data_IF_085362048420
#
_entry.id   IF_085362048420
#
_cell.length_a   1.000
_cell.length_b   1.000
_cell.length_c   1.000
_cell.angle_alpha   90.00
_cell.angle_beta   90.00
_cell.angle_gamma   90.00
#
_symmetry.space_group_name_H-M   'P 1'
#
loop_
_entity.id
_entity.type
_entity.pdbx_description
1 polymer ?
#
# COMPACT_ATOMS: atom_id res chain seq x y z
N UNK A 1 7.50 19.55 23.81
CA UNK A 1 6.60 20.56 23.18
C UNK A 1 6.57 21.48 21.71
N UNK A 2 7.74 21.31 21.34
CA UNK A 2 7.95 22.08 20.11
C UNK A 2 7.70 21.29 19.16
N UNK A 3 7.49 20.35 18.41
CA UNK A 3 7.79 19.02 17.71
C UNK A 3 6.44 18.93 16.93
N UNK A 4 5.33 18.94 17.55
CA UNK A 4 4.07 18.42 17.20
C UNK A 4 3.63 19.88 15.90
N UNK A 5 4.10 21.15 16.48
CA UNK A 5 3.77 22.71 15.63
C UNK A 5 4.30 22.44 14.20
N UNK A 6 5.60 22.29 14.14
CA UNK A 6 6.03 21.81 12.82
C UNK A 6 5.94 21.16 12.01
N UNK A 7 5.67 19.34 12.54
CA UNK A 7 4.91 18.32 11.71
C UNK A 7 3.53 18.61 11.21
N UNK A 8 2.53 19.66 12.32
CA UNK A 8 1.36 19.94 11.80
C UNK A 8 1.23 20.48 10.12
N UNK A 9 2.54 21.58 10.42
CA UNK A 9 2.23 22.75 9.82
C UNK A 9 2.94 22.55 7.94
N UNK A 10 3.58 21.76 8.20
CA UNK A 10 3.90 20.60 7.25
C UNK A 10 3.13 19.62 6.49
N UNK A 11 2.06 19.14 6.94
CA UNK A 11 1.15 18.15 6.63
C UNK A 11 -0.22 19.08 6.57
N UNK A 12 -0.85 20.22 6.99
CA UNK A 12 -1.12 21.14 6.48
C UNK A 12 -1.18 21.87 4.76
N UNK A 13 0.22 22.32 5.12
CA UNK A 13 0.74 22.45 3.40
C UNK A 13 0.76 21.20 2.67
N UNK A 14 0.85 19.86 2.64
CA UNK A 14 0.67 18.86 1.91
C UNK A 14 -0.71 18.73 1.25
N UNK A 15 -1.50 18.92 2.11
CA UNK A 15 -2.98 18.22 2.21
C UNK A 15 -3.68 20.06 1.43
N UNK A 16 -3.33 20.84 1.36
CA UNK A 16 -3.56 22.41 1.04
C UNK A 16 -3.27 21.89 -0.39
N UNK A 17 -1.95 21.95 -1.32
CA UNK A 17 -1.78 20.94 -2.49
C UNK A 17 -2.13 20.10 -3.12
N UNK A 18 -2.56 19.01 -2.37
CA UNK A 18 -3.43 18.15 -2.62
C UNK A 18 -5.13 18.03 -3.22
N UNK A 19 -5.32 19.14 -2.43
CA UNK A 19 -7.09 19.84 -2.16
C UNK A 19 -6.99 20.41 -3.29
N UNK A 20 -5.46 21.44 -3.98
CA UNK A 20 -5.82 22.42 -5.12
C UNK A 20 -5.33 21.36 -6.61
N UNK A 21 -5.04 20.15 -6.39
CA UNK A 21 -4.94 19.21 -7.40
C UNK A 21 -6.26 18.62 -7.59
N UNK A 22 -7.52 18.51 -7.16
CA UNK A 22 -8.68 17.88 -7.19
C UNK A 22 -8.85 16.53 -7.63
N UNK A 23 -7.97 15.83 -6.87
CA UNK A 23 -8.13 14.37 -6.83
C UNK A 23 -9.71 14.01 -7.07
N UNK A 24 -9.85 13.01 -7.82
CA UNK A 24 -11.07 11.77 -7.98
C UNK A 24 -10.83 10.78 -6.83
N UNK A 25 -9.35 10.44 -6.32
CA UNK A 25 -9.51 9.55 -5.21
C UNK A 25 -7.48 10.15 -4.65
N UNK A 26 -7.53 9.51 -3.58
CA UNK A 26 -6.46 9.46 -2.50
C UNK A 26 -6.23 8.08 -1.52
N UNK A 27 -5.09 8.04 -1.12
CA UNK A 27 -4.63 6.85 -0.53
C UNK A 27 -3.74 7.62 0.73
N UNK A 28 -3.92 7.41 1.96
CA UNK A 28 -3.23 8.04 2.97
C UNK A 28 -2.71 5.99 3.37
N UNK A 29 -1.35 7.04 3.57
CA UNK A 29 -0.24 5.57 4.14
C UNK A 29 -0.21 5.91 5.38
N UNK A 30 0.17 5.01 6.26
CA UNK A 30 1.02 4.58 7.88
C UNK A 30 2.16 3.86 7.07
N UNK A 31 3.46 4.67 7.72
CA UNK A 31 4.50 4.16 7.04
C UNK A 31 4.65 2.89 8.03
N UNK A 32 4.84 1.46 7.59
CA UNK A 32 5.40 0.24 8.07
C UNK A 32 6.88 0.34 7.69
N UNK A 33 7.20 -0.09 8.80
CA UNK A 33 8.74 -0.47 8.79
C UNK A 33 9.31 -1.56 8.89
N UNK A 34 9.37 -2.06 7.84
CA UNK A 34 9.48 -3.89 7.48
C UNK A 34 11.20 -3.94 8.05
N UNK A 35 11.69 -4.95 8.66
CA UNK A 35 12.72 -5.81 8.93
C UNK A 35 13.63 -4.95 8.24
N UNK A 36 13.87 -5.33 6.60
CA UNK A 36 15.09 -5.30 5.91
C UNK A 36 15.01 -3.65 5.22
N UNK A 37 14.03 -2.90 5.64
CA UNK A 37 13.93 -1.30 5.52
C UNK A 37 15.12 -0.87 5.87
N UNK A 38 15.99 0.06 5.03
CA UNK A 38 16.79 0.68 5.12
C UNK A 38 16.86 1.40 6.58
N UNK A 39 15.49 2.43 7.07
CA UNK A 39 15.46 2.83 8.35
C UNK A 39 15.43 2.30 9.42
N UNK A 40 15.36 0.28 9.35
CA UNK A 40 15.52 -0.09 10.53
C UNK A 40 17.30 -0.88 10.75
N UNK A 41 17.68 -1.20 8.89
CA UNK A 41 19.17 -1.66 9.06
C UNK A 41 19.95 -0.81 9.17
N UNK A 42 19.71 0.89 8.70
CA UNK A 42 21.33 1.77 8.72
C UNK A 42 20.34 3.06 10.18
N UNK A 43 19.98 2.47 11.24
CA UNK A 43 19.13 3.27 11.99
C UNK A 43 20.14 4.58 12.67
N UNK A 44 21.54 4.31 12.56
CA UNK A 44 22.27 5.22 13.05
C UNK A 44 22.56 6.65 11.88
N UNK A 45 22.26 6.70 10.54
CA UNK A 45 21.94 6.88 9.53
C UNK A 45 20.70 8.13 9.56
N UNK A 46 20.10 7.35 9.80
CA UNK A 46 18.07 7.60 10.25
C UNK A 46 18.02 7.97 11.59
N UNK A 47 18.99 8.47 12.65
CA UNK A 47 18.79 8.60 14.15
C UNK A 47 17.70 10.36 14.17
N UNK A 48 17.77 10.64 13.75
CA UNK A 48 17.18 12.59 13.47
C UNK A 48 16.10 12.20 12.89
N UNK A 49 15.84 11.23 12.29
CA UNK A 49 14.10 11.31 11.62
C UNK A 49 13.06 10.77 12.59
N UNK A 50 12.37 11.55 13.28
CA UNK A 50 11.13 11.19 13.89
C UNK A 50 9.81 10.92 12.79
N UNK A 51 10.01 9.43 13.22
CA UNK A 51 8.38 9.35 12.48
C UNK A 51 7.61 8.67 13.62
N UNK A 52 6.33 10.02 13.63
CA UNK A 52 5.34 9.91 14.32
C UNK A 52 3.84 9.69 13.40
N UNK A 53 3.17 9.10 13.58
CA UNK A 53 2.29 8.95 13.00
C UNK A 53 1.01 9.44 14.13
N UNK A 54 0.42 10.20 14.27
CA UNK A 54 -0.60 10.47 15.52
C UNK A 54 -1.98 10.48 15.22
N UNK A 55 -3.15 10.14 15.98
CA UNK A 55 -4.66 10.54 15.52
C UNK A 55 -4.76 11.93 14.97
N UNK A 56 -4.74 12.77 15.35
CA UNK A 56 -4.38 14.28 14.80
C UNK A 56 -4.09 14.25 13.41
N UNK A 57 -2.85 13.39 13.26
CA UNK A 57 -2.55 13.66 11.64
C UNK A 57 -3.85 12.59 10.55
N UNK A 58 -4.10 11.66 11.58
CA UNK A 58 -5.05 11.18 10.34
C UNK A 58 -6.64 11.93 10.58
N UNK A 59 -6.83 12.28 11.85
CA UNK A 59 -8.02 12.97 11.94
C UNK A 59 -8.38 14.23 10.80
N UNK A 60 -6.69 14.96 10.49
CA UNK A 60 -6.87 15.85 9.64
C UNK A 60 -6.88 15.39 8.28
N UNK A 61 -6.53 14.41 7.95
CA UNK A 61 -6.10 13.58 6.65
C UNK A 61 -8.02 13.25 6.01
N UNK A 62 -9.02 12.57 7.24
CA UNK A 62 -10.06 12.76 7.34
C UNK A 62 -11.07 13.91 6.79
N UNK A 63 -10.35 14.64 7.59
CA UNK A 63 -11.27 16.38 7.48
C UNK A 63 -10.89 16.61 5.94
N UNK A 64 -9.51 16.75 5.42
CA UNK A 64 -9.41 17.21 4.49
C UNK A 64 -9.98 16.17 2.84
N UNK A 65 -10.27 14.79 3.30
CA UNK A 65 -10.81 13.72 2.24
C UNK A 65 -12.19 14.58 2.15
N UNK A 66 -12.67 15.02 3.42
CA UNK A 66 -13.99 15.03 3.19
C UNK A 66 -14.43 16.27 2.52
N UNK A 67 -13.39 17.59 2.99
CA UNK A 67 -13.67 18.76 2.50
C UNK A 67 -13.51 19.23 0.53
N UNK A 68 -12.96 18.24 0.13
CA UNK A 68 -12.67 17.46 -1.36
C UNK A 68 -13.99 16.23 -1.71
N UNK A 69 -14.59 16.17 -0.68
CA UNK A 69 -16.04 15.23 -1.63
C UNK A 69 -15.77 13.53 -1.85
N UNK A 70 -14.53 13.60 -1.15
CA UNK A 70 -14.07 11.97 -0.97
C UNK A 70 -14.79 10.95 -0.09
N UNK A 71 -14.81 9.96 0.16
CA UNK A 71 -15.33 8.93 0.88
C UNK A 71 -14.37 7.52 0.85
N UNK A 72 -14.22 7.46 2.41
CA UNK A 72 -13.69 6.45 2.48
C UNK A 72 -14.15 4.62 2.09
N UNK A 73 -13.49 4.17 1.29
CA UNK A 73 -14.15 3.25 0.21
C UNK A 73 -13.52 1.85 0.62
N UNK A 74 -11.73 1.85 0.97
CA UNK A 74 -11.27 0.90 1.31
C UNK A 74 -10.59 0.58 2.67
N UNK A 75 -9.77 -0.33 3.52
CA UNK A 75 -9.32 0.08 4.73
C UNK A 75 -8.18 -1.34 4.34
N UNK A 76 -6.59 -0.70 4.85
CA UNK A 76 -5.96 -1.75 5.30
C UNK A 76 -4.96 -1.74 6.41
N UNK A 77 -4.57 -2.61 7.08
CA UNK A 77 -3.57 -2.95 7.84
C UNK A 77 -2.37 -3.82 7.70
N UNK A 78 -1.11 -3.23 8.11
CA UNK A 78 -0.05 -4.10 8.01
C UNK A 78 0.06 -4.74 9.25
N UNK A 79 1.07 -5.30 9.56
CA UNK A 79 2.14 -5.51 10.66
C UNK A 79 2.86 -4.17 11.07
N UNK A 80 3.12 -3.94 11.86
CA UNK A 80 4.70 -2.60 12.24
C UNK A 80 4.30 -1.53 12.11
N UNK A 81 3.11 -1.21 11.73
CA UNK A 81 2.44 0.42 10.90
C UNK A 81 3.01 1.44 12.17
N UNK A 82 3.70 2.28 12.33
CA UNK A 82 3.63 3.55 12.88
C UNK A 82 2.22 3.99 13.65
N UNK A 83 1.87 4.03 15.02
CA UNK A 83 1.24 4.74 15.62
C UNK A 83 -0.49 3.59 15.79
N UNK A 84 0.25 2.49 15.23
CA UNK A 84 -0.64 1.52 14.82
C UNK A 84 -1.84 1.88 13.89
N UNK A 85 -1.60 2.41 12.98
CA UNK A 85 -3.22 3.04 12.29
C UNK A 85 -3.13 2.15 10.79
N UNK A 86 -4.28 2.45 10.05
CA UNK A 86 -4.62 1.93 9.00
C UNK A 86 -3.78 2.24 7.66
N UNK A 87 -4.07 1.94 6.44
CA UNK A 87 -4.36 2.94 4.88
C UNK A 87 -5.54 3.06 4.94
N UNK A 88 -5.86 4.29 4.66
CA UNK A 88 -7.17 4.68 4.35
C UNK A 88 -7.24 4.59 2.48
N UNK A 89 -8.33 4.39 1.85
CA UNK A 89 -8.21 5.12 0.63
C UNK A 89 -9.42 5.80 0.69
N UNK A 90 -9.58 6.85 -0.09
CA UNK A 90 -10.80 8.07 -0.12
C UNK A 90 -10.87 8.18 -1.92
N UNK A 91 -12.44 8.10 -2.03
CA UNK A 91 -12.43 8.32 -3.41
C UNK A 91 -14.08 9.10 -3.78
N UNK A 92 -14.14 9.83 -4.96
CA UNK A 92 -15.20 10.53 -5.16
C UNK A 92 -16.25 9.05 -4.99
N UNK A 93 -17.39 9.61 -5.14
CA UNK A 93 -18.75 8.75 -5.57
C UNK A 93 -18.37 8.01 -6.89
N UNK A 94 -18.38 6.92 -7.37
CA UNK A 94 -17.94 6.24 -8.42
C UNK A 94 -16.90 6.12 -9.16
N UNK A 95 -16.00 6.67 -8.43
CA UNK A 95 -14.15 6.60 -8.86
C UNK A 95 -13.37 5.53 -7.67
N UNK A 96 -14.13 5.07 -6.77
CA UNK A 96 -13.32 3.99 -6.40
C UNK A 96 -12.50 3.30 -6.92
N UNK A 97 -11.24 3.37 -6.42
CA UNK A 97 -10.13 1.62 -7.54
C UNK A 97 -10.35 0.98 -7.00
N UNK A 98 -10.64 0.24 -8.41
CA UNK A 98 -11.45 -1.04 -8.23
C UNK A 98 -10.64 -2.24 -7.99
N UNK A 99 -9.19 -1.60 -8.09
CA UNK A 99 -8.12 -2.87 -8.03
C UNK A 99 -8.04 -2.84 -6.78
N UNK A 100 -7.59 -2.00 -6.06
CA UNK A 100 -8.41 -1.76 -4.15
C UNK A 100 -8.46 -2.54 -3.49
N UNK A 101 -9.86 -3.03 -3.97
CA UNK A 101 -10.75 -3.73 -3.75
C UNK A 101 -10.90 -4.74 -4.02
N UNK A 102 -10.52 -5.30 -5.08
CA UNK A 102 -10.43 -7.05 -5.67
C UNK A 102 -8.92 -7.76 -4.89
N UNK A 103 -8.04 -6.64 -4.66
CA UNK A 103 -6.77 -7.40 -4.36
C UNK A 103 -7.06 -7.63 -2.88
N UNK A 104 -7.69 -6.77 -1.81
CA UNK A 104 -8.24 -7.18 -0.55
C UNK A 104 -9.45 -7.59 -0.29
N UNK A 105 -10.26 -8.08 -1.17
CA UNK A 105 -11.58 -9.48 -0.89
C UNK A 105 -11.28 -10.19 -1.44
N UNK A 106 -9.84 -10.40 -2.17
CA UNK A 106 -9.52 -11.40 -2.77
C UNK A 106 -10.39 -12.21 -3.78
N UNK A 107 -11.19 -11.47 -4.50
CA UNK A 107 -11.87 -11.85 -5.68
C UNK A 107 -11.87 -12.36 -6.83
N UNK A 108 -10.64 -12.44 -7.47
CA UNK A 108 -10.16 -12.79 -9.24
C UNK A 108 -8.85 -13.45 -8.63
N UNK A 109 -7.71 -13.67 -9.62
CA UNK A 109 -7.01 -14.02 -10.13
C UNK A 109 -5.93 -12.77 -10.37
N UNK A 110 -4.72 -12.39 -9.53
CA UNK A 110 -4.13 -11.27 -9.83
C UNK A 110 -2.70 -11.78 -10.32
N UNK A 111 -1.93 -11.05 -11.84
CA UNK A 111 -0.99 -11.76 -11.92
C UNK A 111 -0.22 -10.91 -11.97
N UNK A 112 1.20 -10.93 -10.74
CA UNK A 112 2.30 -10.34 -10.50
C UNK A 112 3.22 -10.33 -11.45
N UNK A 113 3.65 -9.31 -12.30
CA UNK A 113 4.67 -8.82 -12.96
C UNK A 113 6.08 -8.07 -11.82
N UNK A 114 7.39 -8.51 -11.70
CA UNK A 114 8.20 -7.45 -11.70
C UNK A 114 8.85 -8.04 -10.45
N UNK A 115 10.05 -7.51 -9.81
CA UNK A 115 10.78 -8.56 -8.77
C UNK A 115 10.47 -8.23 -7.37
N UNK A 116 9.93 -9.26 -6.59
CA UNK A 116 8.90 -9.48 -5.49
C UNK A 116 7.86 -9.40 -5.89
N UNK A 117 7.01 -9.27 -6.60
CA UNK A 117 5.57 -9.62 -6.61
C UNK A 117 5.11 -10.81 -6.44
N UNK A 118 3.92 -11.23 -6.03
CA UNK A 118 3.46 -12.32 -5.99
C UNK A 118 2.05 -12.48 -7.01
N UNK A 119 1.60 -13.41 -8.13
CA UNK A 119 0.44 -14.10 -8.53
C UNK A 119 -0.19 -14.82 -7.11
N UNK A 120 -1.57 -14.38 -7.45
CA UNK A 120 -2.60 -15.11 -6.97
C UNK A 120 -3.33 -15.72 -7.52
N UNK A 121 -3.26 -17.00 -7.76
CA UNK A 121 -4.70 -17.57 -8.34
C UNK A 121 -6.14 -18.17 -7.32
N UNK A 122 -7.18 -17.85 -7.74
CA UNK A 122 -8.19 -17.83 -7.15
C UNK A 122 -8.94 -19.13 -7.72
N UNK A 123 -9.23 -20.07 -6.72
CA UNK A 123 -10.23 -21.33 -7.57
C UNK A 123 -11.31 -20.74 -6.37
N UNK A 124 -12.50 -20.42 -7.23
CA UNK A 124 -13.52 -19.86 -6.83
C UNK A 124 -14.66 -20.60 -6.24
N UNK A 125 -14.68 -22.01 -6.72
CA UNK A 125 -15.51 -23.37 -6.69
C UNK A 125 -15.24 -23.21 -4.90
N UNK A 126 -13.46 -23.84 -5.27
CA UNK A 126 -12.94 -24.59 -3.60
C UNK A 126 -12.67 -23.30 -2.69
N UNK A 127 -12.95 -22.27 -3.29
CA UNK A 127 -12.74 -20.90 -1.99
C UNK A 127 -11.29 -21.28 -1.69
N UNK A 128 -9.96 -21.59 -2.53
CA UNK A 128 -8.57 -21.84 -2.44
C UNK A 128 -7.75 -20.85 -3.23
N UNK A 129 -6.96 -20.50 -2.50
CA UNK A 129 -6.00 -19.11 -3.52
C UNK A 129 -4.44 -20.09 -3.37
N UNK A 130 -3.68 -19.80 -4.78
CA UNK A 130 -2.59 -20.45 -4.13
C UNK A 130 -1.59 -19.20 -5.17
N UNK A 131 -0.47 -19.34 -4.98
CA UNK A 131 0.43 -17.96 -4.83
C UNK A 131 1.80 -19.12 -5.65
N UNK A 132 2.21 -17.80 -6.30
CA UNK A 132 3.65 -18.29 -6.87
C UNK A 132 4.24 -16.83 -6.74
N UNK A 133 5.62 -16.74 -6.51
CA UNK A 133 6.37 -15.44 -5.83
C UNK A 133 7.63 -15.19 -6.99
N UNK A 134 7.75 -13.90 -7.24
CA UNK A 134 8.59 -13.54 -7.70
C UNK A 134 10.34 -13.57 -6.70
N UNK A 135 11.04 -13.62 -7.43
CA UNK A 135 12.51 -13.75 -6.43
C UNK A 135 11.86 -11.74 -6.53
N UNK A 136 12.89 -11.10 -5.28
CA UNK A 136 12.87 -10.27 -4.78
C UNK A 136 13.99 -9.41 -4.62
N UNK A 137 15.30 -9.93 -5.30
CA UNK A 137 16.04 -9.13 -5.89
C UNK A 137 16.13 -9.23 -7.33
N UNK A 138 16.29 -7.66 -7.76
CA UNK A 138 16.01 -7.47 -9.33
C UNK A 138 17.26 -8.05 -10.42
N UNK A 139 18.51 -7.65 -10.03
CA UNK A 139 19.24 -8.58 -10.78
C UNK A 139 18.91 -10.00 -10.88
N UNK A 140 18.42 -10.77 -10.07
CA UNK A 140 18.28 -11.87 -9.82
C UNK A 140 17.07 -12.41 -10.72
N UNK A 141 16.05 -11.43 -10.47
CA UNK A 141 14.67 -11.23 -11.22
C UNK A 141 14.98 -11.44 -12.70
N UNK A 142 15.42 -10.14 -13.22
CA UNK A 142 16.18 -10.06 -14.77
C UNK A 142 16.98 -11.38 -15.39
N UNK A 143 18.01 -11.94 -14.72
CA UNK A 143 18.64 -12.81 -14.93
C UNK A 143 17.58 -14.25 -14.89
N UNK A 144 16.80 -13.96 -14.44
CA UNK A 144 15.78 -15.94 -14.09
C UNK A 144 14.48 -15.52 -14.23
N UNK A 145 13.98 -14.16 -15.41
CA UNK A 145 12.46 -14.03 -15.74
C UNK A 145 11.81 -15.39 -16.58
N UNK A 146 12.76 -16.05 -17.16
CA UNK A 146 12.29 -16.97 -17.97
C UNK A 146 11.36 -18.07 -16.58
N UNK A 147 12.38 -18.31 -15.70
CA UNK A 147 11.79 -19.41 -14.49
C UNK A 147 10.50 -18.51 -14.13
N UNK A 148 10.43 -17.09 -13.96
CA UNK A 148 9.09 -17.03 -13.28
C UNK A 148 8.32 -16.39 -14.12
N UNK A 149 8.18 -17.08 -15.23
CA UNK A 149 7.06 -17.40 -16.33
C UNK A 149 6.72 -18.54 -15.97
N UNK A 150 7.76 -19.29 -16.38
CA UNK A 150 7.39 -20.82 -16.17
C UNK A 150 6.59 -21.38 -15.02
N UNK A 151 6.90 -20.57 -14.16
CA UNK A 151 6.34 -20.52 -12.18
C UNK A 151 4.91 -20.25 -12.85
N UNK A 152 4.54 -19.38 -13.31
CA UNK A 152 3.19 -18.79 -13.48
C UNK A 152 2.28 -19.26 -14.84
N UNK A 153 3.04 -19.67 -15.51
CA UNK A 153 2.48 -20.39 -16.61
C UNK A 153 1.66 -22.21 -15.89
N UNK A 154 3.24 -22.83 -14.72
CA UNK A 154 2.24 -23.93 -14.27
C UNK A 154 1.47 -23.83 -13.15
N UNK A 155 1.28 -22.46 -12.52
CA UNK A 155 0.15 -21.92 -11.47
C UNK A 155 -0.97 -21.87 -12.41
N UNK A 156 -1.09 -21.19 -13.80
CA UNK A 156 -2.63 -21.12 -14.30
C UNK A 156 -3.11 -22.22 -15.14
N UNK A 157 -1.49 -22.93 -15.64
CA UNK A 157 -2.27 -24.31 -15.85
C UNK A 157 -2.50 -25.67 -15.54
N UNK A 158 -2.36 -25.44 -14.23
CA UNK A 158 -3.17 -26.70 -13.71
C UNK A 158 -4.43 -26.41 -13.35
N UNK A 159 -5.30 -26.31 -14.22
CA UNK A 159 -6.66 -25.85 -14.09
C UNK A 159 -7.57 -27.44 -14.88
N UNK A 160 -7.33 -28.24 -14.64
CA UNK A 160 -8.22 -29.52 -15.04
C UNK A 160 -8.41 -30.06 -13.65
#
# INVERSE_FOLDING_TARGET
MRTSYYGQQFLYGQHGAVKALAPDSVTVHSLAIKRAARLNTMKEVYKDLKIENTQEMIDLTARYAREMGLEPYYLYRQKNMAGNFENVGYAAPGKACIYNVLIMEEQQTIIGCGAGTTTKRLFAEENRIERCENVKDVEQYISRVEEMIERKEKLLSDAQ
#
